data_IF_291841044028
#
_entry.id   IF_291841044028
#
_cell.length_a   1.000
_cell.length_b   1.000
_cell.length_c   1.000
_cell.angle_alpha   90.00
_cell.angle_beta   90.00
_cell.angle_gamma   90.00
#
_symmetry.space_group_name_H-M   'P 1'
#
loop_
_entity.id
_entity.type
_entity.pdbx_description
1 polymer ?
#
# COMPACT_ATOMS: atom_id res chain seq x y z
N UNK A 1 -27.28 27.90 47.63
CA UNK A 1 -26.03 26.59 46.96
C UNK A 1 -26.63 25.78 46.81
N UNK A 2 -27.19 25.44 45.69
CA UNK A 2 -27.93 24.78 45.36
C UNK A 2 -27.82 24.11 43.60
N UNK A 3 -26.82 24.71 42.48
CA UNK A 3 -27.12 25.15 41.71
C UNK A 3 -25.53 25.03 40.65
N UNK A 4 -24.78 24.62 41.86
CA UNK A 4 -23.26 24.47 40.99
C UNK A 4 -23.24 23.53 40.33
N UNK A 5 -23.61 22.04 40.79
CA UNK A 5 -23.32 20.65 40.65
C UNK A 5 -23.78 20.25 39.47
N UNK A 6 -24.48 20.22 39.06
CA UNK A 6 -25.91 19.83 38.06
C UNK A 6 -24.59 20.08 36.41
N UNK A 7 -24.74 21.40 36.48
CA UNK A 7 -23.73 21.13 35.21
C UNK A 7 -22.51 20.92 34.53
N UNK A 8 -21.61 20.16 36.16
CA UNK A 8 -20.41 19.65 36.12
C UNK A 8 -20.72 18.11 35.97
N UNK A 9 -21.70 17.62 36.36
CA UNK A 9 -21.89 16.09 36.10
C UNK A 9 -22.57 15.87 34.81
N UNK A 10 -23.56 17.05 33.90
CA UNK A 10 -23.79 16.96 32.71
C UNK A 10 -22.59 16.51 31.65
N UNK A 11 -21.96 17.69 31.49
CA UNK A 11 -20.01 18.18 30.83
C UNK A 11 -19.76 17.00 31.30
N UNK A 12 -19.44 16.18 31.92
CA UNK A 12 -18.58 14.81 31.87
C UNK A 12 -19.19 13.74 31.42
N UNK A 13 -20.40 13.73 31.68
CA UNK A 13 -21.34 12.37 31.05
C UNK A 13 -21.13 12.86 29.60
N UNK A 14 -21.86 13.79 29.06
CA UNK A 14 -21.45 14.50 27.98
C UNK A 14 -19.57 13.77 26.62
N UNK A 15 -18.85 14.14 27.49
CA UNK A 15 -17.51 13.71 27.42
C UNK A 15 -17.31 12.22 26.94
N UNK A 16 -17.68 11.54 27.90
CA UNK A 16 -17.84 9.82 28.29
C UNK A 16 -18.91 9.26 27.01
N UNK A 17 -19.86 9.99 26.96
CA UNK A 17 -20.60 9.71 25.48
C UNK A 17 -19.82 9.99 24.36
N UNK A 18 -18.96 11.12 24.10
CA UNK A 18 -18.65 11.82 22.98
C UNK A 18 -17.63 10.83 22.89
N UNK A 19 -16.62 10.21 23.76
CA UNK A 19 -15.03 9.45 23.64
C UNK A 19 -15.82 7.97 23.41
N UNK A 20 -17.05 7.81 24.06
CA UNK A 20 -17.69 6.17 23.63
C UNK A 20 -18.23 6.14 22.03
N UNK A 21 -18.87 7.30 21.70
CA UNK A 21 -19.11 7.08 20.17
C UNK A 21 -18.21 7.35 19.09
N UNK A 22 -16.35 8.16 19.47
CA UNK A 22 -15.38 8.41 18.91
C UNK A 22 -14.78 6.74 18.94
N UNK A 23 -14.93 6.03 19.94
CA UNK A 23 -14.56 4.73 19.74
C UNK A 23 -14.95 3.97 18.70
N UNK A 24 -16.41 3.73 18.69
CA UNK A 24 -17.23 3.59 18.17
C UNK A 24 -17.21 3.48 16.12
N UNK A 25 -16.69 4.77 16.05
CA UNK A 25 -16.02 5.20 14.79
C UNK A 25 -14.91 4.46 14.09
N UNK A 26 -14.42 3.59 14.50
CA UNK A 26 -13.48 2.91 14.33
C UNK A 26 -13.94 1.28 13.16
N UNK A 27 -14.55 1.94 12.18
CA UNK A 27 -14.68 0.70 11.32
C UNK A 27 -13.21 0.09 10.75
N UNK A 28 -13.20 -1.05 11.20
CA UNK A 28 -11.74 -2.33 10.79
C UNK A 28 -12.70 -2.34 9.11
N UNK A 29 -12.01 -2.14 8.32
CA UNK A 29 -12.19 -2.52 6.74
C UNK A 29 -11.22 -3.62 6.96
N UNK A 30 -11.78 -5.00 7.08
CA UNK A 30 -11.00 -6.42 6.63
C UNK A 30 -11.14 -6.83 5.52
N UNK A 31 -10.85 -5.65 4.73
CA UNK A 31 -10.54 -5.77 3.21
C UNK A 31 -8.96 -7.49 2.72
N UNK A 32 -9.05 -8.19 3.77
CA UNK A 32 -8.28 -9.16 3.90
C UNK A 32 -8.23 -10.15 2.61
N UNK A 33 -7.43 -9.85 1.35
CA UNK A 33 -7.32 -10.58 0.27
C UNK A 33 -6.25 -11.66 0.28
N UNK A 34 -6.85 -13.08 -0.11
CA UNK A 34 -5.98 -14.33 0.19
C UNK A 34 -5.87 -14.68 -1.31
N UNK A 35 -5.09 -14.91 -2.06
CA UNK A 35 -4.52 -15.74 -3.10
C UNK A 35 -2.88 -16.58 -2.99
N UNK A 36 -3.02 -17.65 -4.14
CA UNK A 36 -1.76 -18.30 -4.48
C UNK A 36 -0.96 -17.38 -5.59
N UNK A 37 0.17 -17.48 -5.06
CA UNK A 37 1.54 -16.89 -6.07
C UNK A 37 1.80 -17.54 -6.95
N UNK A 38 2.61 -17.50 -7.87
CA UNK A 38 3.16 -17.99 -8.98
C UNK A 38 4.08 -19.35 -8.79
N UNK A 39 4.44 -19.11 -7.45
CA UNK A 39 5.32 -19.97 -6.84
C UNK A 39 4.18 -20.94 -6.16
N UNK A 40 3.07 -20.78 -6.17
CA UNK A 40 2.06 -21.73 -4.89
C UNK A 40 2.44 -21.76 -3.86
N UNK A 41 2.39 -20.65 -3.17
CA UNK A 41 2.35 -20.70 -1.91
C UNK A 41 0.95 -18.77 -1.64
N UNK A 42 0.33 -19.52 -0.85
CA UNK A 42 -0.96 -18.81 0.05
C UNK A 42 -0.22 -17.54 0.31
N UNK A 43 -0.63 -16.50 0.05
CA UNK A 43 -0.25 -14.89 0.57
C UNK A 43 -1.83 -14.19 0.69
N UNK A 44 -1.79 -13.69 1.55
CA UNK A 44 -2.56 -12.49 2.68
C UNK A 44 -2.53 -11.27 2.80
N UNK A 45 -3.19 -10.50 2.08
CA UNK A 45 -2.71 -8.77 2.11
C UNK A 45 -3.82 -8.18 2.41
N UNK A 46 -3.72 -7.27 2.48
CA UNK A 46 -5.10 -6.28 3.08
C UNK A 46 -4.81 -5.31 1.52
N UNK A 47 -4.37 -5.18 0.56
CA UNK A 47 -4.30 -5.14 -0.68
C UNK A 47 -4.33 -5.81 -1.95
N UNK A 48 -5.77 -5.11 -2.92
CA UNK A 48 -5.91 -5.79 -4.02
C UNK A 48 -4.53 -6.70 -5.26
N UNK A 49 -5.04 -7.90 -5.04
CA UNK A 49 -3.99 -9.01 -5.98
C UNK A 49 -3.55 -8.05 -7.10
N UNK A 50 -1.98 -7.80 -7.27
CA UNK A 50 -2.14 -7.42 -8.89
C UNK A 50 -2.66 -8.15 -10.13
N UNK A 51 -2.55 -7.65 -11.21
CA UNK A 51 -3.31 -8.36 -12.36
C UNK A 51 -2.28 -9.56 -13.21
N UNK A 52 -1.19 -9.98 -12.20
CA UNK A 52 -0.28 -10.99 -12.92
C UNK A 52 -1.24 -12.58 -12.02
N UNK A 53 -1.61 -12.11 -11.11
CA UNK A 53 -2.05 -13.28 -10.18
C UNK A 53 -3.61 -13.57 -10.65
N UNK A 54 -3.80 -14.96 -11.53
CA UNK A 54 -5.11 -15.71 -12.08
C UNK A 54 -6.24 -15.71 -11.36
N UNK A 55 -6.93 -15.09 -11.85
CA UNK A 55 -7.96 -15.24 -10.87
C UNK A 55 -8.63 -16.37 -10.19
N UNK A 56 -8.59 -17.42 -10.77
CA UNK A 56 -8.69 -18.60 -9.79
C UNK A 56 -7.71 -18.63 -8.73
N UNK A 57 -6.75 -18.18 -8.92
CA UNK A 57 -5.73 -18.05 -7.55
C UNK A 57 -6.39 -17.56 -6.50
N UNK A 58 -7.60 -16.59 -6.25
CA UNK A 58 -8.18 -15.57 -5.85
C UNK A 58 -8.85 -16.19 -4.81
N UNK A 59 -8.55 -16.73 -3.91
CA UNK A 59 -9.64 -17.54 -2.76
C UNK A 59 -10.57 -16.95 -1.63
N UNK A 60 -10.30 -15.45 -1.47
CA UNK A 60 -11.09 -14.73 -0.71
C UNK A 60 -10.69 -13.09 -1.40
N UNK A 61 -11.52 -12.04 -0.91
CA UNK A 61 -11.77 -10.63 -1.01
C UNK A 61 -12.59 -9.90 -1.07
N UNK A 62 -13.23 -8.82 -0.85
CA UNK A 62 -14.29 -7.94 -0.95
C UNK A 62 -14.39 -8.01 -2.19
N UNK A 63 -15.98 -8.53 -2.68
CA UNK A 63 -16.32 -8.20 -4.08
C UNK A 63 -16.15 -9.47 -4.93
N UNK A 64 -15.17 -10.88 -4.15
CA UNK A 64 -14.95 -11.92 -4.85
C UNK A 64 -16.36 -12.88 -4.71
N UNK A 65 -16.90 -12.47 -5.73
CA UNK A 65 -18.86 -13.78 -5.41
C UNK A 65 -17.94 -14.66 -5.81
N UNK A 66 -18.23 -15.71 -4.31
CA UNK A 66 -17.78 -17.06 -4.47
C UNK A 66 -19.00 -17.62 -5.15
N UNK A 67 -19.05 -17.89 -6.53
CA UNK A 67 -19.68 -18.99 -6.92
C UNK A 67 -19.42 -20.14 -6.29
N UNK A 68 -20.32 -20.16 -5.43
CA UNK A 68 -19.98 -21.42 -4.27
C UNK A 68 -20.28 -23.18 -5.25
N UNK A 69 -19.28 -23.62 -4.77
CA UNK A 69 -19.42 -25.28 -4.52
C UNK A 69 -18.99 -25.81 -3.48
N UNK A 70 -19.63 -25.81 -2.33
CA UNK A 70 -19.06 -26.55 -1.13
C UNK A 70 -19.24 -27.59 -0.93
N UNK A 71 -18.10 -28.82 -1.04
CA UNK A 71 -18.54 -29.89 -0.76
C UNK A 71 -17.02 -30.85 -0.31
N UNK A 72 -16.54 -30.08 0.81
CA UNK A 72 -15.64 -31.36 1.20
C UNK A 72 -15.90 -32.25 1.15
N UNK A 73 -14.92 -33.58 1.05
CA UNK A 73 -14.36 -34.36 2.31
C UNK A 73 -13.63 -35.67 1.73
N UNK A 74 -12.56 -35.94 2.32
CA UNK A 74 -11.69 -37.10 2.11
C UNK A 74 -12.07 -38.37 3.59
N UNK A 75 -11.94 -39.67 3.35
CA UNK A 75 -11.93 -40.15 1.91
C UNK A 75 -13.15 -41.71 2.18
N UNK A 76 -13.39 -42.18 1.20
CA UNK A 76 -13.37 -43.72 1.25
C UNK A 76 -14.05 -44.23 0.06
N UNK A 77 -13.32 -45.18 -0.69
CA UNK A 77 -14.12 -45.76 -1.84
C UNK A 77 -14.73 -47.47 -1.34
N UNK A 78 -15.92 -47.51 -2.07
CA UNK A 78 -15.82 -48.17 -3.39
C UNK A 78 -16.85 -47.53 -3.92
N UNK A 79 -16.87 -48.30 -5.67
CA UNK A 79 -17.45 -48.77 -6.95
C UNK A 79 -18.36 -48.32 -7.30
N UNK A 80 -18.45 -48.29 -8.67
CA UNK A 80 -18.88 -47.62 -9.42
C UNK A 80 -20.42 -48.20 -9.67
N UNK A 81 -21.29 -48.04 -10.71
CA UNK A 81 -21.33 -46.43 -11.98
C UNK A 81 -22.74 -46.28 -12.40
N UNK A 82 -22.88 -45.33 -12.66
CA UNK A 82 -24.23 -45.03 -13.73
C UNK A 82 -25.38 -43.56 -13.46
N UNK A 83 -24.78 -42.68 -14.55
CA UNK A 83 -25.93 -42.37 -15.16
C UNK A 83 -27.07 -41.76 -14.92
N UNK A 84 -27.14 -40.44 -15.47
CA UNK A 84 -28.14 -39.78 -16.57
C UNK A 84 -28.54 -38.37 -16.31
N UNK A 85 -27.92 -38.12 -17.62
CA UNK A 85 -29.05 -36.79 -18.71
C UNK A 85 -28.88 -35.63 -17.77
N UNK A 86 -28.54 -34.41 -18.27
CA UNK A 86 -29.07 -32.91 -18.08
C UNK A 86 -28.75 -32.16 -19.54
N UNK A 87 -29.67 -32.04 -19.93
CA UNK A 87 -30.33 -30.98 -21.14
C UNK A 87 -30.13 -29.77 -21.11
N UNK A 88 -29.15 -29.45 -22.11
CA UNK A 88 -29.56 -27.98 -22.72
C UNK A 88 -28.53 -27.37 -23.11
N UNK A 89 -27.71 -26.70 -24.34
CA UNK A 89 -26.62 -25.99 -24.65
C UNK A 89 -27.07 -24.64 -24.24
N UNK A 90 -26.44 -24.19 -22.73
CA UNK A 90 -26.53 -22.58 -22.33
C UNK A 90 -25.79 -22.32 -23.64
N UNK A 91 -26.77 -21.08 -24.29
CA UNK A 91 -25.80 -20.42 -25.63
C UNK A 91 -24.59 -19.44 -24.70
N UNK A 92 -23.55 -19.57 -25.70
CA UNK A 92 -22.45 -18.85 -25.42
C UNK A 92 -22.40 -17.43 -25.86
N UNK A 93 -22.45 -16.41 -24.81
CA UNK A 93 -22.94 -15.15 -25.15
C UNK A 93 -21.63 -14.93 -26.61
N UNK A 94 -22.27 -14.85 -27.91
CA UNK A 94 -21.57 -14.12 -28.44
C UNK A 94 -21.78 -12.94 -28.58
N UNK A 95 -20.86 -11.45 -28.20
CA UNK A 95 -21.15 -10.40 -28.21
C UNK A 95 -20.36 -9.56 -27.31
N UNK A 96 -18.59 -9.90 -26.90
CA UNK A 96 -17.99 -9.13 -26.14
C UNK A 96 -16.16 -8.52 -26.67
N UNK A 97 -16.02 -9.00 -27.74
CA UNK A 97 -14.77 -8.44 -28.19
C UNK A 97 -14.58 -6.84 -28.01
N UNK A 98 -15.71 -6.27 -28.54
CA UNK A 98 -15.51 -5.07 -28.67
C UNK A 98 -15.64 -4.22 -27.35
N UNK A 99 -16.40 -4.07 -26.47
CA UNK A 99 -16.32 -3.62 -25.21
C UNK A 99 -15.16 -4.52 -24.22
N UNK A 100 -14.42 -5.19 -24.57
CA UNK A 100 -13.16 -6.24 -24.25
C UNK A 100 -12.10 -5.47 -24.28
N UNK A 101 -12.04 -5.13 -25.83
CA UNK A 101 -11.04 -4.35 -26.24
C UNK A 101 -10.96 -2.92 -25.99
N UNK A 102 -12.14 -2.31 -25.51
CA UNK A 102 -12.27 -0.52 -24.94
C UNK A 102 -11.64 -0.57 -23.78
N UNK A 103 -12.39 -1.57 -22.85
CA UNK A 103 -11.66 -1.97 -21.73
C UNK A 103 -10.00 -2.04 -21.31
N UNK A 104 -9.33 -2.92 -21.95
CA UNK A 104 -8.28 -3.24 -22.25
C UNK A 104 -7.48 -1.81 -22.72
N UNK A 105 -7.81 -0.87 -23.50
CA UNK A 105 -7.80 0.37 -24.04
C UNK A 105 -7.39 1.10 -23.41
N UNK A 106 -8.46 1.58 -22.51
CA UNK A 106 -8.51 2.38 -21.36
C UNK A 106 -7.53 2.23 -19.75
N UNK A 107 -7.49 1.20 -19.74
CA UNK A 107 -6.51 0.32 -18.68
C UNK A 107 -5.28 0.82 -19.24
N UNK A 108 -4.94 0.64 -20.48
CA UNK A 108 -3.42 1.00 -21.01
C UNK A 108 -3.42 2.48 -20.58
N UNK A 109 -4.05 3.02 -21.48
CA UNK A 109 -4.13 4.41 -21.28
C UNK A 109 -3.71 5.39 -19.45
N UNK A 110 -4.56 4.57 -18.31
CA UNK A 110 -4.46 4.95 -17.66
C UNK A 110 -3.06 4.40 -16.48
N UNK A 111 -2.58 3.65 -16.86
CA UNK A 111 -1.53 2.69 -16.85
C UNK A 111 -0.14 3.84 -17.37
N UNK A 112 -0.20 4.24 -18.46
CA UNK A 112 0.52 4.97 -19.03
C UNK A 112 0.38 6.88 -18.11
N UNK A 113 -0.66 6.69 -18.55
CA UNK A 113 -0.54 8.07 -17.54
C UNK A 113 0.22 7.75 -15.80
N UNK A 114 -0.29 7.56 -15.21
CA UNK A 114 0.26 6.80 -14.23
C UNK A 114 1.35 6.48 -14.05
N UNK A 115 2.47 6.22 -15.02
CA UNK A 115 3.88 6.03 -15.55
C UNK A 115 4.19 6.97 -15.77
N UNK A 116 3.95 7.97 -16.50
CA UNK A 116 4.23 9.71 -16.96
C UNK A 116 4.10 10.21 -15.64
N UNK A 117 2.80 10.25 -14.62
CA UNK A 117 3.07 10.85 -13.39
C UNK A 117 3.66 10.56 -12.50
N UNK A 118 4.32 9.45 -12.20
CA UNK A 118 5.25 8.91 -11.57
C UNK A 118 7.19 9.05 -11.73
N UNK A 119 7.10 8.87 -13.14
CA UNK A 119 8.89 9.46 -13.97
C UNK A 119 8.94 10.88 -13.57
N UNK A 120 7.57 11.81 -13.50
CA UNK A 120 8.14 13.34 -13.63
C UNK A 120 8.16 13.65 -11.76
N UNK A 121 7.53 12.76 -10.95
CA UNK A 121 7.63 12.54 -9.31
C UNK A 121 8.94 11.98 -9.31
N UNK A 122 9.34 11.47 -10.02
CA UNK A 122 10.79 10.60 -9.70
C UNK A 122 12.06 11.84 -10.01
N UNK A 123 11.81 12.45 -10.98
CA UNK A 123 12.68 13.67 -11.49
C UNK A 123 12.65 14.41 -11.21
N UNK A 124 11.45 15.09 -10.42
CA UNK A 124 11.16 16.35 -9.04
C UNK A 124 12.47 15.85 -8.29
N UNK A 125 11.91 14.87 -7.47
CA UNK A 125 12.11 14.42 -6.45
C UNK A 125 14.13 14.14 -6.60
N UNK A 126 14.75 13.88 -7.90
CA UNK A 126 15.82 13.73 -7.86
C UNK A 126 16.88 15.46 -8.25
N UNK A 127 15.71 16.24 -8.99
CA UNK A 127 16.35 17.48 -8.77
C UNK A 127 16.46 18.11 -7.60
N UNK A 128 15.73 18.10 -6.89
CA UNK A 128 15.99 18.37 -5.51
C UNK A 128 16.69 18.21 -5.01
N UNK A 129 16.97 16.66 -4.68
CA UNK A 129 17.62 15.80 -4.06
C UNK A 129 19.01 16.64 -4.58
N UNK A 130 19.55 16.89 -6.00
CA UNK A 130 20.83 17.15 -6.53
C UNK A 130 20.77 18.69 -5.84
N UNK A 131 19.75 19.60 -6.09
CA UNK A 131 19.81 20.90 -5.53
C UNK A 131 20.12 21.14 -3.84
N UNK A 132 19.72 20.08 -2.77
CA UNK A 132 20.01 19.86 -1.51
C UNK A 132 21.65 19.42 -1.38
N UNK A 133 22.07 18.97 -2.33
CA UNK A 133 23.03 18.06 -2.01
C UNK A 133 24.17 19.22 -2.52
N UNK A 134 24.29 20.05 -3.51
CA UNK A 134 25.35 20.92 -4.05
C UNK A 134 25.36 21.97 -2.88
N UNK A 135 24.18 22.89 -2.23
CA UNK A 135 24.15 23.51 -1.06
C UNK A 135 24.69 22.62 -0.30
N UNK A 136 24.75 21.31 0.37
CA UNK A 136 25.24 20.75 1.13
C UNK A 136 26.55 21.10 1.12
N UNK A 137 26.96 20.53 0.15
CA UNK A 137 28.42 20.45 -0.34
C UNK A 137 29.45 21.64 -0.07
N UNK A 138 28.52 22.96 -0.45
CA UNK A 138 29.48 23.93 -0.34
C UNK A 138 28.86 24.71 0.96
N UNK A 139 28.03 24.25 1.83
CA UNK A 139 28.46 24.27 3.37
C UNK A 139 29.21 23.51 3.82
N UNK A 140 29.80 22.10 3.60
CA UNK A 140 30.52 21.60 4.21
C UNK A 140 31.78 22.47 3.55
N UNK A 141 32.45 22.84 2.84
CA UNK A 141 33.14 23.43 1.89
C UNK A 141 33.67 25.03 2.76
N UNK A 142 33.03 25.71 3.29
CA UNK A 142 32.73 27.69 3.64
C UNK A 142 33.58 27.24 4.96
N UNK A 143 34.25 25.98 5.54
CA UNK A 143 35.66 26.54 6.58
C UNK A 143 34.35 26.88 7.77
N UNK A 144 33.23 26.84 7.48
CA UNK A 144 32.02 27.32 8.88
C UNK A 144 32.34 25.79 10.20
N UNK A 145 32.13 26.87 10.91
CA UNK A 145 32.09 25.22 11.99
C UNK A 145 30.69 24.53 12.28
N UNK A 146 30.80 23.07 12.21
CA UNK A 146 29.59 22.55 12.12
C UNK A 146 28.95 21.49 13.50
N UNK A 147 27.83 21.40 13.46
CA UNK A 147 27.57 20.52 14.81
C UNK A 147 26.42 19.66 14.91
N UNK A 148 26.25 18.74 15.54
CA UNK A 148 25.56 17.83 15.40
C UNK A 148 25.30 17.06 16.89
N UNK A 149 24.09 16.34 16.35
CA UNK A 149 24.04 16.00 18.17
C UNK A 149 24.31 14.54 18.20
N UNK A 150 24.41 14.02 19.37
CA UNK A 150 25.13 12.58 19.19
C UNK A 150 23.79 11.72 20.28
N UNK A 151 23.62 10.62 20.08
CA UNK A 151 22.76 9.66 20.93
C UNK A 151 22.67 10.52 21.74
N UNK A 152 23.05 11.15 23.05
CA UNK A 152 22.59 11.67 23.86
C UNK A 152 21.90 13.24 23.64
N UNK A 153 21.72 13.48 22.76
CA UNK A 153 21.23 14.64 22.30
C UNK A 153 21.82 15.98 22.62
N UNK A 154 23.18 15.72 22.61
CA UNK A 154 24.73 16.75 22.82
C UNK A 154 24.91 17.19 21.72
N UNK A 155 25.48 18.47 21.89
CA UNK A 155 26.33 19.01 20.72
C UNK A 155 27.31 19.35 20.48
N UNK A 156 27.78 18.17 19.58
CA UNK A 156 29.41 17.99 19.20
C UNK A 156 29.70 18.48 18.14
N UNK A 157 31.14 19.11 17.80
CA UNK A 157 31.49 19.92 16.60
C UNK A 157 32.44 18.43 15.93
N UNK A 158 32.24 19.09 14.52
CA UNK A 158 32.69 17.81 13.23
C UNK A 158 33.92 18.14 13.78
N UNK A 159 34.20 16.77 13.77
CA UNK A 159 36.29 17.13 13.36
C UNK A 159 36.66 17.20 12.26
N UNK A 160 37.55 17.22 11.31
CA UNK A 160 38.37 17.31 9.94
C UNK A 160 37.89 15.94 9.72
N UNK A 161 38.03 14.70 9.96
CA UNK A 161 37.40 13.32 9.42
C UNK A 161 36.15 13.03 9.23
N UNK A 162 34.96 13.68 10.55
CA UNK A 162 33.53 13.51 10.21
C UNK A 162 33.41 14.62 9.13
N UNK A 163 34.10 15.73 8.96
CA UNK A 163 33.47 16.58 7.56
C UNK A 163 33.45 15.94 6.65
N UNK A 164 35.53 15.06 6.31
CA UNK A 164 35.47 14.45 5.26
C UNK A 164 34.91 13.14 5.01
N UNK A 165 34.12 12.39 5.78
CA UNK A 165 33.11 11.47 5.79
C UNK A 165 31.66 12.37 5.41
N UNK A 166 30.67 13.50 5.82
CA UNK A 166 29.89 13.91 5.34
C UNK A 166 30.24 14.15 3.68
N UNK A 167 31.16 14.77 3.79
CA UNK A 167 31.86 15.66 1.98
C UNK A 167 31.66 14.31 0.90
N UNK A 168 32.16 13.50 1.85
CA UNK A 168 32.43 11.98 0.46
C UNK A 168 30.66 11.34 0.21
N UNK A 169 29.82 11.11 1.32
CA UNK A 169 28.30 10.98 1.62
C UNK A 169 27.69 11.74 0.16
N UNK A 170 27.85 13.24 0.84
CA UNK A 170 27.15 14.16 -0.33
C UNK A 170 27.55 13.99 -1.46
N UNK A 171 29.02 14.05 -2.03
CA UNK A 171 29.49 13.81 -3.26
C UNK A 171 28.90 12.47 -4.05
N UNK A 172 28.64 11.44 -2.91
CA UNK A 172 28.14 10.35 -3.72
C UNK A 172 26.67 10.69 -4.10
N UNK A 173 25.76 11.59 -3.15
CA UNK A 173 24.50 12.20 -3.60
C UNK A 173 24.33 12.81 -5.03
N UNK A 174 25.49 13.69 -5.06
CA UNK A 174 25.48 14.54 -6.19
C UNK A 174 25.82 13.63 -7.26
N UNK A 175 26.75 12.35 -7.30
CA UNK A 175 27.09 11.66 -8.38
C UNK A 175 25.85 11.11 -8.97
N UNK A 176 24.75 10.27 -8.08
CA UNK A 176 23.40 10.08 -8.54
C UNK A 176 22.25 10.69 -8.82
N UNK A 177 22.21 11.85 -8.32
CA UNK A 177 20.78 12.45 -8.59
C UNK A 177 21.33 13.79 -9.39
N UNK A 178 22.19 14.52 -9.50
CA UNK A 178 22.91 15.34 -10.24
C UNK A 178 23.37 14.72 -11.92
N UNK A 179 22.83 13.94 -12.06
CA UNK A 179 22.90 13.22 -13.62
C UNK A 179 21.71 13.66 -14.89
#
# INVERSE_FOLDING_TARGET
MFESDYTSGFMKSSRLILAAAALCASTVVLAQYHWIDNEGHPVFSDQAPPASIPEKSIISGPGVQKSGSIASSVPANPSTPQNRVGAAPVKAPTGTDAALQERVDQAKQAEEAKKKQQEAKVAAARADNCKRAQNAKATLNSGMRMARLNDKGERIILDDSQRAAELKRTDAIIASDCK
#
